data_IF_159549362992
#
_entry.id   IF_159549362992
#
_cell.length_a   1.000
_cell.length_b   1.000
_cell.length_c   1.000
_cell.angle_alpha   90.00
_cell.angle_beta   90.00
_cell.angle_gamma   90.00
#
_symmetry.space_group_name_H-M   'P 1'
#
loop_
_entity.id
_entity.type
_entity.pdbx_description
1 polymer ?
#
# COMPACT_ATOMS: atom_id res chain seq x y z
N UNK A 1 -7.04 14.37 3.53
CA UNK A 1 -7.41 13.50 3.38
C UNK A 1 -5.98 12.17 3.43
N UNK A 2 -6.43 11.10 4.08
CA UNK A 2 -4.85 10.28 4.11
C UNK A 2 -4.82 9.91 2.51
N UNK A 3 -3.17 9.92 2.55
CA UNK A 3 -2.90 9.15 1.41
C UNK A 3 -2.00 8.06 1.74
N UNK A 4 -2.49 7.07 0.49
CA UNK A 4 -2.07 5.61 0.71
C UNK A 4 -1.09 5.68 -0.36
N UNK A 5 0.34 4.90 -0.39
CA UNK A 5 0.88 4.61 -1.43
C UNK A 5 1.29 3.06 -1.92
N UNK A 6 0.73 2.89 -2.96
CA UNK A 6 1.23 0.95 -2.96
C UNK A 6 2.22 1.31 -4.10
N UNK A 7 3.30 0.20 -3.23
CA UNK A 7 4.49 -0.15 -3.57
C UNK A 7 5.04 -1.27 -4.21
N UNK A 8 5.21 -1.57 -5.60
CA UNK A 8 5.78 -2.57 -5.87
C UNK A 8 7.30 -2.79 -6.58
N UNK A 9 8.07 -3.60 -5.86
CA UNK A 9 9.28 -3.29 -6.92
C UNK A 9 9.83 -3.98 -8.52
N UNK A 10 8.71 -4.69 -8.51
CA UNK A 10 9.24 -4.97 -10.03
C UNK A 10 7.69 -5.37 -10.58
N UNK A 11 7.68 -5.26 -11.45
CA UNK A 11 6.35 -5.54 -12.83
C UNK A 11 5.22 -4.22 -12.81
N UNK A 12 5.41 -4.04 -13.61
CA UNK A 12 4.66 -3.53 -14.11
C UNK A 12 3.25 -3.73 -14.29
N UNK A 13 1.92 -2.74 -13.95
CA UNK A 13 0.58 -3.26 -13.31
C UNK A 13 0.47 -4.52 -11.97
N UNK A 14 1.75 -4.27 -11.61
CA UNK A 14 1.21 -5.39 -10.03
C UNK A 14 1.20 -4.24 -8.88
N UNK A 15 1.39 -2.77 -9.23
CA UNK A 15 1.26 -1.89 -8.44
C UNK A 15 -0.10 -1.53 -8.61
N UNK A 16 -0.50 -1.48 -9.86
CA UNK A 16 -1.50 -1.14 -10.09
C UNK A 16 -3.01 -1.94 -9.38
N UNK A 17 -2.64 -2.95 -9.75
CA UNK A 17 -3.87 -4.08 -9.19
C UNK A 17 -3.67 -4.15 -7.55
N UNK A 18 -3.00 -3.88 -6.95
CA UNK A 18 -2.34 -3.81 -5.71
C UNK A 18 -3.29 -2.54 -5.31
N UNK A 19 -3.11 -1.57 -5.93
CA UNK A 19 -3.60 -0.44 -5.71
C UNK A 19 -5.40 -0.36 -6.00
N UNK A 20 -5.50 -0.98 -7.02
CA UNK A 20 -6.96 -1.31 -7.44
C UNK A 20 -7.65 -2.00 -5.97
N UNK A 21 -7.28 -2.96 -5.33
CA UNK A 21 -7.57 -4.05 -4.41
C UNK A 21 -7.84 -2.86 -2.74
N UNK A 22 -6.27 -2.32 -2.69
CA UNK A 22 -6.81 -1.23 -1.78
C UNK A 22 -7.68 -0.27 -1.96
N UNK A 23 -7.73 -0.12 -3.23
CA UNK A 23 -9.59 0.85 -3.28
C UNK A 23 -10.33 0.50 -2.85
N UNK A 24 -10.63 -1.47 -3.47
CA UNK A 24 -11.97 -1.52 -3.22
C UNK A 24 -12.05 -2.06 -1.05
N UNK A 25 -10.70 -2.63 -0.97
CA UNK A 25 -10.83 -2.98 0.57
C UNK A 25 -11.25 -1.85 1.13
N UNK A 26 -10.67 -0.30 1.22
CA UNK A 26 -11.42 0.98 1.59
C UNK A 26 -12.55 1.24 1.33
N UNK A 27 -13.04 0.92 0.48
CA UNK A 27 -14.76 1.34 -0.06
C UNK A 27 -15.43 0.38 0.65
N UNK A 28 -15.21 -1.09 1.15
CA UNK A 28 -15.65 -1.87 2.02
C UNK A 28 -16.13 -1.34 3.38
N UNK A 29 -14.81 -0.63 4.06
CA UNK A 29 -14.48 -0.44 4.92
C UNK A 29 -14.95 0.82 5.30
N UNK A 30 -15.40 1.69 3.97
CA UNK A 30 -16.10 2.85 4.45
C UNK A 30 -15.12 4.21 4.86
N UNK A 31 -13.46 3.58 4.62
CA UNK A 31 -12.73 4.81 4.88
C UNK A 31 -12.72 5.32 3.61
N UNK A 32 -12.50 6.82 3.38
CA UNK A 32 -11.59 7.17 2.08
C UNK A 32 -10.28 7.61 2.28
N UNK A 33 -9.74 7.61 0.99
CA UNK A 33 -8.19 7.95 1.07
C UNK A 33 -7.98 7.89 -0.04
N UNK A 34 -7.13 8.90 -0.23
CA UNK A 34 -6.27 8.82 -2.09
C UNK A 34 -5.38 7.67 -1.78
N UNK A 35 -5.42 7.01 -2.40
CA UNK A 35 -4.57 5.69 -3.00
C UNK A 35 -3.79 6.27 -4.32
N UNK A 36 -2.49 5.93 -4.81
CA UNK A 36 -1.45 6.17 -4.91
C UNK A 36 -0.83 4.93 -5.91
N UNK A 37 -0.10 4.58 -6.70
CA UNK A 37 0.72 3.32 -6.87
C UNK A 37 2.20 3.94 -7.46
N UNK A 38 3.55 3.51 -7.01
CA UNK A 38 4.70 3.97 -7.66
C UNK A 38 5.82 2.69 -7.60
N UNK A 39 6.78 2.57 -8.23
CA UNK A 39 7.88 1.46 -7.87
C UNK A 39 8.65 2.40 -6.38
N UNK A 40 9.57 1.03 -6.54
CA UNK A 40 10.41 1.25 -4.95
C UNK A 40 11.55 2.65 -5.23
N UNK A 41 12.04 2.12 -6.29
CA UNK A 41 12.87 3.84 -6.73
C UNK A 41 12.33 5.28 -6.74
N UNK A 42 11.24 5.12 -6.53
CA UNK A 42 10.09 6.13 -6.44
C UNK A 42 9.51 6.74 -5.41
N UNK A 43 9.40 5.59 -4.77
CA UNK A 43 8.69 5.71 -3.17
C UNK A 43 9.25 6.89 -2.29
N UNK A 44 10.80 6.53 -2.31
CA UNK A 44 11.07 7.66 -1.38
C UNK A 44 11.25 9.43 -1.72
N UNK A 45 10.18 9.42 -2.86
CA UNK A 45 10.40 10.85 -2.95
C UNK A 45 8.28 11.22 -3.20
N UNK A 46 8.03 10.55 -3.08
CA UNK A 46 6.72 10.67 -2.53
C UNK A 46 6.38 10.58 -1.40
N UNK A 47 5.38 11.42 -0.45
CA UNK A 47 4.67 12.30 0.70
C UNK A 47 3.53 11.23 0.61
N UNK A 48 3.71 10.40 1.75
CA UNK A 48 2.11 9.84 1.75
C UNK A 48 2.17 8.89 3.53
N UNK A 49 1.05 9.23 3.98
CA UNK A 49 0.86 8.76 5.52
C UNK A 49 1.21 7.02 5.54
N UNK A 50 0.50 6.50 4.53
CA UNK A 50 0.90 5.16 4.93
C UNK A 50 1.65 4.34 3.41
N UNK A 51 2.31 3.69 3.53
CA UNK A 51 2.78 2.81 2.42
C UNK A 51 2.03 1.35 2.17
N UNK A 52 1.64 0.93 1.73
CA UNK A 52 1.32 -0.82 1.34
C UNK A 52 2.21 -1.17 0.37
N UNK A 53 3.02 -2.55 0.69
CA UNK A 53 4.37 -3.02 -0.07
C UNK A 53 3.94 -4.32 0.36
N UNK A 54 5.35 -5.26 0.14
CA UNK A 54 5.75 -6.69 0.46
C UNK A 54 6.35 -6.65 2.01
N UNK A 55 6.67 -7.46 2.72
CA UNK A 55 7.70 -7.66 3.63
C UNK A 55 9.24 -7.67 2.84
N UNK A 56 10.07 -7.87 1.72
CA UNK A 56 10.84 -7.75 1.37
C UNK A 56 10.91 -6.35 0.79
N UNK A 57 10.49 -5.77 0.60
CA UNK A 57 10.16 -4.21 0.01
C UNK A 57 10.32 -3.48 1.12
N UNK A 58 9.98 -3.59 2.37
CA UNK A 58 9.64 -2.91 3.37
C UNK A 58 10.83 -2.51 3.70
N UNK A 59 11.22 -3.91 3.79
CA UNK A 59 13.25 -3.63 4.35
C UNK A 59 13.93 -2.31 3.30
N UNK A 60 13.67 -2.53 2.28
CA UNK A 60 14.04 -1.33 1.35
C UNK A 60 13.85 0.32 2.32
N UNK A 61 12.37 0.12 2.45
CA UNK A 61 11.71 1.59 2.83
C UNK A 61 12.37 1.91 4.00
N UNK A 62 12.67 1.18 4.87
CA UNK A 62 13.13 1.88 6.47
C UNK A 62 13.99 3.11 6.22
N UNK A 63 13.37 4.16 7.57
CA UNK A 63 13.77 5.22 7.55
C UNK A 63 12.43 6.57 6.57
N UNK A 64 11.57 5.58 6.22
CA UNK A 64 10.57 6.44 5.24
C UNK A 64 9.38 6.85 6.96
N UNK A 65 9.26 8.54 6.59
CA UNK A 65 8.22 9.09 7.27
C UNK A 65 6.84 8.20 7.25
N UNK A 66 6.39 7.54 6.58
CA UNK A 66 5.37 7.32 6.40
C UNK A 66 5.00 5.47 7.11
N UNK A 67 4.01 5.35 7.41
CA UNK A 67 3.82 3.99 8.45
C UNK A 67 3.93 2.70 6.92
N UNK A 68 4.27 1.67 7.54
CA UNK A 68 4.01 0.94 6.69
C UNK A 68 3.59 -0.23 6.52
N UNK A 69 2.73 -0.68 5.88
CA UNK A 69 1.71 -1.81 6.20
C UNK A 69 2.17 -3.30 4.67
N UNK A 70 2.34 -4.46 5.80
CA UNK A 70 3.02 -5.46 4.81
C UNK A 70 1.75 -6.07 4.57
N UNK A 71 1.69 -6.44 3.07
CA UNK A 71 0.84 -7.28 2.17
C UNK A 71 1.72 -8.21 1.18
N UNK A 72 1.59 -9.65 1.53
CA UNK A 72 2.16 -10.14 0.54
C UNK A 72 1.98 -10.77 -0.17
N UNK A 73 0.76 -10.63 -0.32
CA UNK A 73 0.14 -11.40 -1.56
C UNK A 73 -0.80 -10.41 -2.05
N UNK A 74 -0.69 -9.89 -3.22
CA UNK A 74 -1.41 -8.60 -3.60
C UNK A 74 -2.54 -8.38 -4.26
N UNK A 75 -3.16 -10.18 -4.23
CA UNK A 75 -4.19 -10.76 -5.36
C UNK A 75 -5.00 -10.85 -3.94
N UNK A 76 -4.93 -11.47 -2.62
CA UNK A 76 -5.41 -11.91 -1.37
C UNK A 76 -6.14 -10.13 -0.46
N UNK A 77 -7.90 -10.43 -1.32
CA UNK A 77 -8.38 -9.29 -0.77
C UNK A 77 -8.14 -9.52 0.83
N UNK A 78 -8.59 -10.93 1.12
CA UNK A 78 -8.55 -11.35 2.66
C UNK A 78 -7.08 -10.71 3.75
N UNK A 79 -6.37 -10.63 2.89
CA UNK A 79 -4.80 -10.24 3.34
C UNK A 79 -4.88 -8.74 3.42
N UNK A 80 -5.12 -8.07 2.46
CA UNK A 80 -5.87 -6.53 2.27
C UNK A 80 -6.40 -6.17 3.20
N UNK A 81 -7.54 -6.77 3.82
CA UNK A 81 -8.87 -6.27 4.39
C UNK A 81 -8.11 -6.03 5.65
N UNK A 82 -7.66 -7.35 6.27
CA UNK A 82 -7.03 -7.72 7.68
C UNK A 82 -5.94 -6.29 7.89
N UNK A 83 -4.77 -6.25 6.91
CA UNK A 83 -3.50 -5.32 7.18
C UNK A 83 -4.23 -3.86 7.15
N UNK A 84 -5.34 -3.65 6.49
CA UNK A 84 -5.90 -2.02 6.47
C UNK A 84 -6.23 -2.19 8.27
N UNK A 85 -7.36 -2.65 8.23
CA UNK A 85 -8.15 -2.68 9.33
C UNK A 85 -7.35 -2.56 10.75
N UNK A 86 -6.23 -3.18 10.81
CA UNK A 86 -5.66 -3.49 11.60
C UNK A 86 -4.53 -2.15 11.97
N UNK A 87 -4.25 -1.18 11.14
CA UNK A 87 -3.95 0.10 10.64
C UNK A 87 -4.45 0.95 10.91
N UNK A 88 -6.06 0.88 10.29
CA UNK A 88 -6.88 2.68 10.00
C UNK A 88 -8.24 2.26 10.89
N UNK A 89 -8.28 0.90 11.48
CA UNK A 89 -9.02 1.21 12.22
C UNK A 89 -9.01 0.89 13.48
#
# INVERSE_FOLDING_TARGET
>A
MMKILCVCGLGQGTSLILRMNVETVLRDLGISADVEHTDVSTASSVSSDYIVTSNELAQTLQGTASKVIIVNNYFDMNEIKTALQEQLQ
#
